data_IF_196418062472
#
_entry.id   IF_196418062472
#
_cell.length_a   1.000
_cell.length_b   1.000
_cell.length_c   1.000
_cell.angle_alpha   90.00
_cell.angle_beta   90.00
_cell.angle_gamma   90.00
#
_symmetry.space_group_name_H-M   'P 1'
#
loop_
_entity.id
_entity.type
_entity.pdbx_description
1 polymer ?
#
# COMPACT_ATOMS: atom_id res chain seq x y z
N UNK A 1 -13.02 55.63 28.81
CA UNK A 1 -13.64 54.20 29.11
C UNK A 1 -14.21 53.85 28.21
N UNK A 2 -14.30 53.67 26.71
CA UNK A 2 -15.26 54.15 25.90
C UNK A 2 -15.05 52.34 25.28
N UNK A 3 -16.64 51.74 25.66
CA UNK A 3 -17.24 50.38 24.85
C UNK A 3 -17.60 50.54 23.42
N UNK A 4 -16.88 49.83 22.41
CA UNK A 4 -17.18 49.86 20.96
C UNK A 4 -17.76 48.46 20.59
N UNK A 5 -19.42 48.77 21.10
CA UNK A 5 -20.16 47.28 20.42
C UNK A 5 -20.50 48.20 18.50
N UNK A 6 -20.14 46.34 18.06
CA UNK A 6 -20.11 46.61 16.66
C UNK A 6 -20.74 45.38 16.13
N UNK A 7 -22.11 45.87 16.07
CA UNK A 7 -23.06 44.81 15.45
C UNK A 7 -23.63 45.19 13.77
N UNK A 8 -23.82 43.69 13.60
CA UNK A 8 -23.55 43.51 11.92
C UNK A 8 -24.82 44.76 11.55
N UNK A 9 -24.37 44.74 10.14
CA UNK A 9 -25.51 45.06 9.01
C UNK A 9 -25.25 44.61 7.76
N UNK A 10 -26.10 44.19 6.54
CA UNK A 10 -25.81 42.91 5.30
C UNK A 10 -25.40 43.82 4.27
N UNK A 11 -25.37 43.06 3.46
CA UNK A 11 -25.68 42.96 1.85
C UNK A 11 -25.22 43.03 0.56
N UNK A 12 -24.58 42.43 -0.18
CA UNK A 12 -24.40 42.32 -1.54
C UNK A 12 -24.06 41.44 -1.92
N UNK A 13 -24.58 39.87 -2.07
CA UNK A 13 -24.59 39.65 -3.59
C UNK A 13 -24.06 39.97 -4.59
N UNK A 14 -22.86 39.19 -4.87
CA UNK A 14 -22.32 38.98 -6.21
C UNK A 14 -21.89 37.25 -6.72
N UNK A 15 -23.02 37.24 -7.48
CA UNK A 15 -23.02 36.08 -8.28
C UNK A 15 -22.35 36.23 -9.95
N UNK A 16 -21.23 34.95 -10.36
CA UNK A 16 -20.64 35.57 -11.37
C UNK A 16 -19.02 34.62 -10.80
N UNK A 17 -18.99 33.62 -11.75
CA UNK A 17 -19.37 32.81 -12.91
C UNK A 17 -19.69 31.47 -12.60
N UNK A 18 -20.68 30.49 -13.22
CA UNK A 18 -20.38 29.28 -13.00
C UNK A 18 -19.58 28.98 -15.00
N UNK A 19 -18.74 28.81 -15.14
CA UNK A 19 -18.19 28.37 -16.48
C UNK A 19 -19.06 27.37 -17.12
N UNK A 20 -19.72 27.94 -18.12
CA UNK A 20 -20.79 27.02 -19.23
C UNK A 20 -19.29 25.67 -19.64
N UNK A 21 -20.37 24.64 -19.54
CA UNK A 21 -19.76 23.33 -20.19
C UNK A 21 -19.42 23.22 -21.51
N UNK A 22 -18.12 23.06 -21.48
CA UNK A 22 -17.63 22.58 -23.00
C UNK A 22 -15.62 21.94 -22.50
N UNK A 23 -15.54 21.48 -21.78
CA UNK A 23 -13.82 21.05 -22.06
C UNK A 23 -13.95 19.11 -21.41
N UNK A 24 -14.32 18.60 -21.62
CA UNK A 24 -13.84 17.04 -21.23
C UNK A 24 -13.05 16.94 -20.33
N UNK A 25 -12.49 17.12 -19.32
CA UNK A 25 -11.41 16.92 -18.47
C UNK A 25 -12.00 15.41 -17.45
N UNK A 26 -11.66 14.55 -18.48
CA UNK A 26 -12.38 13.37 -17.12
C UNK A 26 -11.75 13.37 -16.24
N UNK A 27 -12.98 13.41 -15.54
CA UNK A 27 -12.76 13.26 -13.79
C UNK A 27 -11.20 13.14 -13.07
N UNK A 28 -10.38 14.54 -12.82
CA UNK A 28 -9.49 13.91 -12.10
C UNK A 28 -9.41 13.11 -11.03
N UNK A 29 -8.90 11.91 -10.68
CA UNK A 29 -9.23 11.07 -9.44
C UNK A 29 -8.99 11.89 -8.51
N UNK A 30 -9.98 11.93 -7.57
CA UNK A 30 -10.01 13.01 -6.02
C UNK A 30 -8.33 12.57 -5.07
N UNK A 31 -7.35 11.93 -5.53
CA UNK A 31 -6.21 12.08 -5.00
C UNK A 31 -5.25 12.60 -5.47
N UNK A 32 -5.65 12.56 -7.24
CA UNK A 32 -4.13 13.57 -7.32
C UNK A 32 -4.87 15.11 -7.21
N UNK A 33 -3.99 15.69 -6.03
CA UNK A 33 -4.42 16.68 -5.44
C UNK A 33 -3.72 18.28 -5.88
N UNK A 34 -2.49 18.22 -6.18
CA UNK A 34 -1.22 18.45 -6.99
C UNK A 34 -1.40 18.84 -8.17
N UNK A 35 -0.63 19.73 -8.93
CA UNK A 35 -0.61 20.80 -9.93
C UNK A 35 0.56 20.13 -10.82
N UNK A 36 1.38 19.45 -10.35
CA UNK A 36 2.57 18.30 -11.02
C UNK A 36 2.12 17.45 -12.05
N UNK A 37 2.62 17.83 -12.92
CA UNK A 37 2.37 16.89 -14.76
C UNK A 37 3.11 15.44 -14.32
N UNK A 38 2.09 14.23 -13.85
CA UNK A 38 2.58 12.89 -13.96
C UNK A 38 3.23 12.57 -14.98
N UNK A 39 4.24 11.12 -14.60
CA UNK A 39 4.69 10.81 -16.10
C UNK A 39 3.38 10.58 -16.98
N UNK A 40 3.77 10.29 -18.38
CA UNK A 40 3.31 9.74 -19.56
C UNK A 40 2.64 8.50 -19.71
N UNK A 41 3.05 8.03 -18.78
CA UNK A 41 2.74 6.21 -18.35
C UNK A 41 1.95 6.65 -17.28
N UNK A 42 1.94 7.01 -16.47
CA UNK A 42 0.53 7.08 -15.36
C UNK A 42 -1.05 6.83 -15.89
N UNK A 43 -1.60 5.75 -15.42
CA UNK A 43 -3.05 5.74 -15.78
C UNK A 43 -3.68 5.83 -14.27
N UNK A 44 -4.10 6.74 -14.06
CA UNK A 44 -4.74 6.82 -12.62
C UNK A 44 -5.84 5.97 -12.95
N UNK A 45 -6.30 5.21 -11.80
CA UNK A 45 -7.26 4.38 -11.57
C UNK A 45 -8.46 4.68 -11.12
N UNK A 46 -9.35 4.83 -12.06
CA UNK A 46 -11.03 5.84 -11.55
C UNK A 46 -12.01 4.95 -10.73
N UNK A 47 -11.59 3.67 -10.23
CA UNK A 47 -12.29 2.71 -9.18
C UNK A 47 -11.91 2.87 -7.85
N UNK A 48 -10.68 3.38 -7.49
CA UNK A 48 -9.80 4.42 -5.86
C UNK A 48 -10.88 5.38 -5.72
N UNK A 49 -11.83 5.89 -4.59
CA UNK A 49 -12.22 6.50 -4.37
C UNK A 49 -11.75 6.64 -3.32
N UNK A 50 -12.21 8.38 -2.64
CA UNK A 50 -11.80 8.93 -1.56
C UNK A 50 -12.55 8.94 -0.81
N UNK A 51 -12.39 9.08 0.66
CA UNK A 51 -13.15 9.13 1.76
C UNK A 51 -12.82 10.19 2.58
N UNK A 52 -13.21 11.09 2.53
CA UNK A 52 -13.25 12.74 3.15
C UNK A 52 -12.69 12.95 4.53
N UNK A 53 -13.24 11.49 5.12
CA UNK A 53 -13.83 11.90 6.52
C UNK A 53 -12.87 10.86 7.24
N UNK A 54 -11.78 9.68 6.01
CA UNK A 54 -11.41 8.75 7.00
C UNK A 54 -9.58 8.91 7.18
N UNK A 55 -9.09 8.01 7.55
CA UNK A 55 -7.79 8.33 8.33
C UNK A 55 -6.69 8.14 7.55
N UNK A 56 -6.09 9.74 7.46
CA UNK A 56 -5.20 9.93 5.72
C UNK A 56 -3.84 9.23 6.83
N UNK A 57 -3.27 8.10 6.05
CA UNK A 57 -2.45 7.76 6.24
C UNK A 57 -1.47 8.38 6.01
N UNK A 58 -1.24 9.59 5.06
CA UNK A 58 -0.39 10.74 4.44
C UNK A 58 -1.25 12.04 3.85
N UNK A 59 -0.96 12.57 5.11
CA UNK A 59 -1.91 14.49 4.54
C UNK A 59 -1.08 15.09 3.60
N UNK A 60 -1.46 15.31 2.57
CA UNK A 60 -2.96 15.69 2.82
C UNK A 60 -3.81 14.93 1.71
N UNK A 61 -2.81 13.82 1.09
CA UNK A 61 -3.95 12.62 0.46
C UNK A 61 -5.27 11.98 1.37
N UNK A 62 -6.25 12.14 1.21
CA UNK A 62 -7.43 11.45 2.21
C UNK A 62 -7.49 10.16 1.59
N UNK A 63 -8.20 9.61 2.64
CA UNK A 63 -8.23 8.27 2.95
C UNK A 63 -8.58 7.36 1.56
N UNK A 64 -8.35 6.34 1.00
CA UNK A 64 -8.30 5.65 -0.36
C UNK A 64 -9.06 4.51 -0.65
N UNK A 65 -9.94 4.12 -0.77
CA UNK A 65 -10.84 2.92 -0.52
C UNK A 65 -11.10 2.21 -2.33
N UNK A 66 -10.78 0.66 -1.99
CA UNK A 66 -10.63 0.14 -3.45
C UNK A 66 -11.35 -1.10 -3.13
N UNK A 67 -12.77 -1.72 -3.43
CA UNK A 67 -13.38 -3.26 -3.28
C UNK A 67 -13.83 -3.16 -1.61
N UNK A 68 -13.63 -1.91 -0.84
CA UNK A 68 -13.92 -2.50 0.29
C UNK A 68 -12.60 -2.31 1.50
N UNK A 69 -11.17 -2.36 0.65
CA UNK A 69 -9.98 -2.24 1.46
C UNK A 69 -9.74 -0.55 1.44
N UNK A 70 -9.15 -0.12 2.62
CA UNK A 70 -8.74 1.20 3.01
C UNK A 70 -7.91 1.32 2.68
N UNK A 71 -6.96 1.78 1.99
CA UNK A 71 -5.55 2.67 1.95
C UNK A 71 -4.25 2.53 3.91
N UNK A 72 -5.33 3.36 4.97
CA UNK A 72 -4.86 3.45 6.02
C UNK A 72 -4.67 1.60 6.23
N UNK A 73 -5.76 1.03 6.03
CA UNK A 73 -5.51 -0.47 6.49
C UNK A 73 -4.15 -1.46 6.40
N UNK A 74 -4.08 -0.69 4.98
CA UNK A 74 -2.46 -1.92 4.32
C UNK A 74 -1.26 -1.08 4.56
N UNK A 75 -1.44 0.30 4.48
CA UNK A 75 0.30 1.36 5.09
C UNK A 75 1.03 0.10 6.08
N UNK A 76 2.30 0.22 5.11
CA UNK A 76 3.26 -0.19 5.59
C UNK A 76 3.23 0.30 7.35
N UNK A 77 3.58 1.32 7.04
CA UNK A 77 3.70 1.99 8.74
C UNK A 77 2.68 1.18 10.09
N UNK A 78 1.91 0.66 9.74
CA UNK A 78 0.85 -0.28 10.79
C UNK A 78 1.90 -1.39 11.17
N UNK A 79 2.96 -2.13 10.89
CA UNK A 79 3.83 -2.86 11.02
C UNK A 79 4.59 -2.39 12.10
N UNK A 80 5.46 -3.50 12.79
CA UNK A 80 6.56 -3.38 13.85
C UNK A 80 7.77 -2.75 13.25
N UNK A 81 7.86 -2.95 11.53
CA UNK A 81 8.95 -2.57 11.01
C UNK A 81 9.56 -1.38 10.63
N UNK A 82 10.32 -0.89 10.73
CA UNK A 82 10.88 0.37 10.32
C UNK A 82 10.83 0.73 8.62
N UNK A 83 11.51 -0.37 8.47
CA UNK A 83 11.46 -0.91 6.73
C UNK A 83 10.14 -1.37 5.96
N UNK A 84 10.19 -0.16 4.61
CA UNK A 84 8.93 -0.71 4.10
C UNK A 84 8.87 -1.86 3.43
N UNK A 85 9.98 -2.49 3.05
CA UNK A 85 9.48 -3.49 1.89
C UNK A 85 9.38 -4.92 3.03
N UNK A 86 10.20 -5.31 4.32
CA UNK A 86 9.92 -5.89 5.17
C UNK A 86 8.52 -5.99 5.99
N UNK A 87 8.26 -4.53 6.56
CA UNK A 87 6.73 -4.36 6.82
C UNK A 87 5.58 -4.91 5.85
N UNK A 88 5.75 -4.69 4.37
CA UNK A 88 5.09 -4.59 3.08
C UNK A 88 4.85 -6.77 3.07
N UNK A 89 6.13 -7.20 2.90
CA UNK A 89 6.22 -8.69 2.63
C UNK A 89 6.23 -9.49 4.28
N UNK A 90 5.23 -8.82 5.06
CA UNK A 90 4.57 -9.14 6.47
C UNK A 90 2.92 -8.71 6.37
N UNK A 91 2.57 -7.44 5.41
CA UNK A 91 1.24 -7.37 5.55
C UNK A 91 0.59 -7.86 4.42
N UNK A 92 1.55 -8.24 3.51
CA UNK A 92 1.23 -9.25 2.15
C UNK A 92 1.79 -10.82 1.77
N UNK A 93 2.06 -11.60 3.31
CA UNK A 93 2.35 -12.71 3.24
C UNK A 93 1.45 -13.45 2.44
N UNK A 94 1.98 -14.34 1.49
CA UNK A 94 1.07 -15.57 0.72
C UNK A 94 1.10 -17.11 1.30
N UNK A 95 -0.11 -17.28 0.88
CA UNK A 95 0.12 -19.07 1.23
C UNK A 95 0.30 -19.57 -0.37
N UNK A 96 1.22 -20.12 -0.21
CA UNK A 96 2.18 -20.83 -1.72
C UNK A 96 1.15 -22.09 -1.84
N UNK A 97 0.63 -22.71 -0.59
CA UNK A 97 0.15 -24.13 -1.06
C UNK A 97 -1.45 -24.32 -1.79
N UNK A 98 -1.87 -22.75 -1.35
CA UNK A 98 -3.48 -22.44 -1.66
C UNK A 98 -3.41 -21.29 -2.84
N UNK A 99 -3.11 -21.24 -4.34
CA UNK A 99 -3.63 -20.46 -5.30
C UNK A 99 -4.65 -20.37 -5.32
N UNK A 100 -5.14 -19.50 -4.66
CA UNK A 100 -6.88 -19.29 -3.91
C UNK A 100 -6.79 -17.82 -4.73
N UNK A 101 -7.80 -17.65 -5.60
CA UNK A 101 -8.20 -16.29 -6.32
C UNK A 101 -8.11 -15.10 -5.65
N UNK A 102 -9.27 -15.35 -4.32
CA UNK A 102 -9.65 -14.72 -3.52
C UNK A 102 -8.14 -13.73 -3.13
N UNK A 103 -7.18 -14.44 -2.62
CA UNK A 103 -6.41 -14.18 -2.17
C UNK A 103 -5.40 -13.09 -3.67
N UNK A 104 -5.10 -13.24 -4.57
CA UNK A 104 -4.94 -12.86 -5.67
C UNK A 104 -5.26 -11.57 -6.03
N UNK A 105 -7.02 -11.64 -5.72
CA UNK A 105 -7.80 -10.59 -6.01
C UNK A 105 -7.46 -8.80 -5.42
N UNK A 106 -7.71 -9.83 -3.41
CA UNK A 106 -7.08 -8.62 -2.78
C UNK A 106 -5.50 -7.91 -2.96
N UNK A 107 -4.67 -8.66 -3.35
CA UNK A 107 -3.49 -8.23 -2.94
C UNK A 107 -3.37 -7.38 -4.60
N UNK A 108 -3.67 -7.55 -5.61
CA UNK A 108 -4.06 -6.56 -6.51
C UNK A 108 -4.78 -5.60 -6.02
N UNK A 109 -5.69 -5.33 -5.99
CA UNK A 109 -6.56 -4.14 -5.21
C UNK A 109 -6.23 -3.60 -4.54
N UNK A 110 -4.80 -4.54 -3.39
CA UNK A 110 -3.72 -3.30 -2.72
C UNK A 110 -2.50 -2.37 -3.94
N UNK A 111 -2.28 -3.13 -4.74
CA UNK A 111 -1.12 -3.12 -5.13
C UNK A 111 -1.47 -1.28 -5.69
N UNK A 112 -3.11 -1.26 -6.40
CA UNK A 112 -3.58 -0.39 -7.23
C UNK A 112 -3.76 0.40 -6.11
N UNK A 113 -3.98 0.48 -4.59
CA UNK A 113 -4.03 1.41 -4.24
C UNK A 113 -2.97 2.24 -3.51
N UNK A 114 -1.62 1.39 -3.67
CA UNK A 114 -0.44 1.60 -3.69
C UNK A 114 -0.08 2.50 -4.99
N UNK A 115 -0.29 2.08 -5.73
CA UNK A 115 -0.42 3.10 -7.45
C UNK A 115 -1.16 4.70 -6.98
N UNK A 116 -2.04 4.12 -6.79
CA UNK A 116 -2.81 5.78 -6.37
C UNK A 116 -2.70 6.53 -5.68
N UNK A 117 -1.97 5.98 -4.55
CA UNK A 117 -1.16 6.77 -3.69
C UNK A 117 0.23 7.19 -4.10
N UNK A 118 1.09 6.56 -4.53
CA UNK A 118 2.11 7.05 -5.82
C UNK A 118 1.72 7.83 -6.45
N UNK A 119 0.96 7.89 -7.27
CA UNK A 119 0.56 9.19 -7.74
C UNK A 119 -0.07 10.06 -7.07
N UNK A 120 -0.57 10.02 -6.19
CA UNK A 120 -1.17 11.20 -5.46
C UNK A 120 0.07 12.15 -4.81
N UNK A 121 1.51 10.66 -4.31
CA UNK A 121 2.39 11.92 -3.48
C UNK A 121 2.83 12.56 -4.49
N UNK A 122 3.13 12.76 -6.56
CA UNK A 122 3.77 12.60 -6.84
C UNK A 122 3.02 14.35 -7.39
N UNK A 123 1.69 14.15 -7.45
CA UNK A 123 0.79 15.46 -8.01
C UNK A 123 1.34 16.12 -7.02
N UNK A 124 1.14 15.91 -5.59
CA UNK A 124 1.62 17.10 -4.88
C UNK A 124 3.21 17.82 -5.26
N UNK A 125 4.32 17.25 -5.42
CA UNK A 125 5.49 17.54 -6.27
C UNK A 125 6.26 17.40 -4.78
N UNK A 126 6.81 19.03 -4.33
CA UNK A 126 7.56 18.91 -2.94
C UNK A 126 6.76 19.04 -2.08
N UNK A 127 5.75 19.02 -1.73
CA UNK A 127 4.55 18.85 -0.64
C UNK A 127 5.03 18.10 0.75
N UNK A 128 5.53 17.30 0.21
CA UNK A 128 5.55 15.75 1.33
C UNK A 128 7.05 15.39 1.25
N UNK A 129 7.99 14.80 2.41
CA UNK A 129 8.61 14.86 2.90
C UNK A 129 9.28 13.98 1.70
N UNK A 130 10.38 13.84 1.04
CA UNK A 130 11.16 13.89 -0.03
C UNK A 130 11.52 11.78 -0.31
N UNK A 131 11.29 11.24 1.37
CA UNK A 131 11.57 10.09 1.46
C UNK A 131 9.95 9.26 1.27
N UNK A 132 9.17 10.00 1.22
CA UNK A 132 7.89 9.33 1.31
C UNK A 132 7.48 8.69 -0.04
N UNK A 133 7.89 8.91 -1.47
CA UNK A 133 7.80 8.66 -2.56
C UNK A 133 8.31 7.19 -2.47
N UNK A 134 9.87 7.45 -1.87
CA UNK A 134 10.75 6.03 -2.16
C UNK A 134 10.12 4.68 -1.00
N UNK A 135 9.50 5.58 0.10
CA UNK A 135 8.88 4.77 1.19
C UNK A 135 7.89 3.45 0.66
N UNK A 136 7.00 4.32 -0.24
CA UNK A 136 5.66 4.08 -1.03
C UNK A 136 6.41 2.65 -2.23
N UNK A 137 7.22 3.42 -3.04
CA UNK A 137 7.70 2.31 -4.17
C UNK A 137 8.74 1.13 -3.17
N UNK A 138 9.25 1.05 -2.26
CA UNK A 138 9.74 -0.27 -1.49
C UNK A 138 8.71 -0.64 -1.43
N UNK A 139 7.88 -0.51 -0.42
CA UNK A 139 6.03 -1.00 -0.35
C UNK A 139 5.86 -1.65 -1.07
N UNK A 140 5.43 -0.89 -2.39
CA UNK A 140 4.96 -1.36 -3.72
C UNK A 140 5.41 -2.68 -4.51
N UNK A 141 7.38 -2.38 -4.04
CA UNK A 141 7.83 -3.64 -4.77
C UNK A 141 7.66 -4.94 -4.46
N UNK A 142 7.48 -4.98 -2.82
CA UNK A 142 7.27 -6.09 -2.25
C UNK A 142 6.03 -6.84 -2.44
N UNK A 143 5.16 -5.91 -2.33
CA UNK A 143 3.42 -6.14 -3.15
C UNK A 143 3.80 -6.94 -4.05
N UNK A 144 4.36 -6.44 -5.00
CA UNK A 144 4.45 -6.51 -6.34
C UNK A 144 5.29 -8.22 -6.69
N UNK A 145 6.00 -8.46 -5.55
CA UNK A 145 6.90 -9.65 -5.64
C UNK A 145 6.20 -10.62 -5.11
N UNK A 146 4.83 -10.32 -4.01
CA UNK A 146 4.19 -11.31 -3.62
C UNK A 146 2.96 -11.36 -4.75
N UNK A 147 2.74 -10.66 -5.16
CA UNK A 147 1.46 -10.77 -6.41
C UNK A 147 2.40 -12.07 -7.64
N UNK A 148 3.69 -11.81 -7.97
CA UNK A 148 4.55 -12.24 -9.11
C UNK A 148 4.77 -13.78 -8.52
N UNK A 149 5.14 -13.64 -7.14
CA UNK A 149 5.02 -15.39 -6.11
C UNK A 149 4.16 -16.44 -7.04
N UNK A 150 2.89 -15.78 -6.83
CA UNK A 150 1.53 -16.64 -7.12
C UNK A 150 1.19 -16.90 -8.43
N UNK A 151 1.20 -16.30 -9.03
CA UNK A 151 0.96 -15.97 -10.40
C UNK A 151 2.21 -15.91 -11.44
N UNK A 152 2.94 -15.57 -11.41
CA UNK A 152 4.48 -15.39 -12.21
C UNK A 152 4.81 -16.87 -12.75
N UNK A 153 5.88 -16.72 -13.59
CA UNK A 153 6.83 -17.80 -13.69
C UNK A 153 8.25 -17.61 -13.11
N UNK A 154 9.26 -18.66 -13.56
CA UNK A 154 10.44 -18.33 -12.68
C UNK A 154 11.51 -16.77 -12.61
N UNK A 155 11.20 -16.68 -14.28
CA UNK A 155 11.72 -15.25 -14.96
C UNK A 155 10.97 -14.15 -14.68
N UNK A 156 9.79 -13.81 -14.58
CA UNK A 156 8.86 -12.96 -13.90
C UNK A 156 9.79 -12.80 -11.98
N UNK A 157 9.47 -13.70 -11.80
CA UNK A 157 9.82 -13.94 -10.03
C UNK A 157 11.20 -13.27 -9.40
N UNK A 158 12.19 -13.75 -10.11
CA UNK A 158 13.45 -13.40 -10.37
C UNK A 158 13.38 -11.88 -11.25
N UNK A 159 13.09 -11.39 -11.91
CA UNK A 159 13.29 -9.98 -12.22
C UNK A 159 12.11 -9.03 -10.58
N UNK A 160 11.14 -9.71 -10.16
CA UNK A 160 10.50 -8.94 -9.14
C UNK A 160 11.37 -9.26 -7.83
N UNK A 161 12.65 -9.71 -7.74
CA UNK A 161 12.92 -10.43 -6.42
C UNK A 161 14.48 -9.03 -6.92
N UNK A 162 14.86 -9.13 -8.12
CA UNK A 162 15.90 -8.27 -8.34
C UNK A 162 15.20 -6.33 -7.81
N UNK A 163 14.23 -6.34 -8.18
CA UNK A 163 13.60 -4.90 -8.21
C UNK A 163 13.35 -4.74 -6.70
N UNK A 164 12.61 -5.66 -6.14
CA UNK A 164 12.57 -5.66 -4.64
C UNK A 164 14.00 -5.61 -3.56
N UNK A 165 14.74 -6.41 -4.17
CA UNK A 165 16.27 -5.81 -3.45
C UNK A 165 16.97 -4.89 -3.62
N UNK A 166 16.83 -4.35 -4.84
CA UNK A 166 17.42 -2.87 -5.12
C UNK A 166 16.13 -1.83 -4.75
N UNK A 167 15.09 -1.49 -4.35
CA UNK A 167 14.29 -0.93 -3.53
C UNK A 167 14.52 -0.86 -1.88
N UNK A 168 15.05 -2.68 -1.53
CA UNK A 168 15.58 -2.59 -0.52
C UNK A 168 16.85 -1.34 0.59
N UNK A 169 16.63 -0.23 -0.22
CA UNK A 169 17.69 0.56 0.50
C UNK A 169 17.90 0.55 2.07
N UNK A 170 18.85 0.87 2.45
CA UNK A 170 18.58 0.68 4.49
C UNK A 170 18.86 -0.62 4.46
N UNK A 171 18.31 -1.99 3.84
CA UNK A 171 17.73 -2.88 4.41
C UNK A 171 19.26 -3.91 4.91
N UNK A 172 18.86 -4.27 6.36
CA UNK A 172 19.69 -4.96 6.81
C UNK A 172 20.08 -6.18 6.23
N UNK A 173 21.67 -6.79 5.82
CA UNK A 173 22.02 -7.70 5.29
C UNK A 173 21.08 -8.98 5.49
N UNK A 174 20.78 -9.28 7.05
CA UNK A 174 19.86 -10.51 7.38
C UNK A 174 18.32 -10.53 6.48
N UNK A 175 17.90 -8.56 6.40
CA UNK A 175 16.36 -9.21 5.72
C UNK A 175 17.01 -9.16 4.08
N UNK A 176 17.82 -9.09 3.61
CA UNK A 176 18.06 -9.11 2.02
C UNK A 176 18.16 -10.75 1.95
N UNK A 177 18.69 -11.61 2.72
CA UNK A 177 19.20 -12.86 3.38
C UNK A 177 17.75 -13.58 3.28
N UNK A 178 16.74 -13.01 3.94
CA UNK A 178 15.24 -13.22 4.41
C UNK A 178 14.49 -13.40 3.11
N UNK A 179 14.61 -12.36 2.42
CA UNK A 179 14.21 -12.00 1.16
C UNK A 179 13.82 -13.05 -0.20
N UNK A 180 15.90 -12.96 0.04
CA UNK A 180 16.05 -13.86 -1.29
C UNK A 180 15.93 -15.76 -1.18
N UNK A 181 15.67 -16.13 0.27
CA UNK A 181 15.17 -17.07 0.82
C UNK A 181 13.53 -17.63 0.56
N UNK A 182 12.85 -16.13 0.78
CA UNK A 182 11.46 -16.38 0.18
C UNK A 182 11.52 -16.55 -1.12
N UNK A 183 12.21 -16.17 -2.03
CA UNK A 183 12.19 -17.06 -3.32
C UNK A 183 12.02 -17.94 -3.76
N UNK A 184 13.30 -18.48 -3.24
CA UNK A 184 13.59 -19.90 -3.18
C UNK A 184 12.28 -21.05 -2.91
N UNK A 185 11.38 -20.10 -2.09
CA UNK A 185 10.14 -21.00 -1.55
C UNK A 185 9.18 -20.90 -3.07
N UNK A 186 9.39 -20.33 -4.28
CA UNK A 186 8.66 -20.25 -5.37
C UNK A 186 9.63 -20.85 -6.48
N UNK A 187 10.52 -21.89 -5.93
CA UNK A 187 11.24 -22.41 -7.12
C UNK A 187 12.30 -21.67 -8.05
N UNK A 188 12.63 -20.86 -7.39
CA UNK A 188 14.02 -19.85 -7.86
C UNK A 188 14.99 -20.53 -7.05
N UNK A 189 16.51 -20.57 -8.37
CA UNK A 189 17.83 -20.79 -7.95
C UNK A 189 18.40 -19.66 -7.38
N UNK A 190 18.34 -19.92 -5.62
CA UNK A 190 19.29 -18.65 -5.38
C UNK A 190 20.41 -18.25 -4.78
N UNK A 191 21.15 -19.22 -5.50
CA UNK A 191 22.97 -19.49 -5.09
C UNK A 191 23.45 -18.23 -5.78
N UNK A 192 23.27 -17.35 -6.76
CA UNK A 192 24.15 -16.60 -7.35
C UNK A 192 23.60 -15.03 -5.99
N UNK A 193 22.58 -15.11 -5.75
CA UNK A 193 22.00 -13.94 -4.84
C UNK A 193 22.39 -14.11 -3.48
N UNK A 194 22.77 -15.46 -3.31
CA UNK A 194 23.72 -15.59 -1.38
C UNK A 194 25.21 -15.46 -1.73
N UNK A 195 25.82 -15.85 -3.10
CA UNK A 195 26.97 -15.44 -2.99
C UNK A 195 27.74 -14.38 -3.27
N UNK A 196 26.55 -13.56 -3.84
CA UNK A 196 26.32 -11.48 -3.94
C UNK A 196 26.34 -10.99 -2.26
N UNK A 197 25.51 -11.81 -1.84
CA UNK A 197 25.08 -11.23 0.12
C UNK A 197 26.57 -11.57 0.27
N UNK A 198 26.85 -13.03 0.34
CA UNK A 198 27.73 -13.22 1.42
C UNK A 198 30.09 -12.53 0.95
N UNK A 199 30.12 -12.07 -0.41
CA UNK A 199 30.54 -10.55 -0.62
C UNK A 199 30.76 -9.73 0.52
N UNK A 200 29.49 -9.30 0.81
CA UNK A 200 29.11 -7.85 1.31
C UNK A 200 29.53 -8.02 3.26
N UNK A 201 29.27 -9.68 3.19
CA UNK A 201 29.31 -9.63 5.01
C UNK A 201 30.86 -9.95 5.10
N UNK A 202 31.22 -8.68 6.34
CA UNK A 202 32.60 -8.55 6.50
C UNK A 202 32.38 -9.27 8.53
N UNK A 203 33.45 -9.40 8.73
CA UNK A 203 33.71 -10.25 10.24
C UNK A 203 32.87 -9.08 11.22
N UNK A 204 32.74 -7.57 11.19
CA UNK A 204 32.35 -7.01 12.11
C UNK A 204 30.98 -6.46 11.83
N UNK A 205 30.10 -7.52 11.27
CA UNK A 205 28.70 -7.30 10.64
C UNK A 205 28.46 -8.92 10.36
N UNK A 206 28.49 -10.17 11.02
CA UNK A 206 28.11 -11.30 10.83
C UNK A 206 26.79 -11.21 10.76
N UNK A 207 26.11 -12.28 9.20
CA UNK A 207 24.72 -12.25 8.56
C UNK A 207 23.89 -12.67 9.29
N UNK A 208 24.45 -13.53 10.52
CA UNK A 208 23.73 -14.66 11.25
C UNK A 208 23.85 -14.27 13.07
N UNK A 209 23.66 -13.46 13.16
CA UNK A 209 23.88 -12.90 15.01
C UNK A 209 23.04 -12.16 15.59
N UNK A 210 21.69 -11.97 14.95
CA UNK A 210 20.33 -11.62 15.77
C UNK A 210 19.21 -12.41 16.25
N UNK A 211 19.96 -13.24 17.28
CA UNK A 211 18.43 -14.12 17.52
C UNK A 211 18.22 -13.79 18.93
N UNK A 212 18.59 -12.90 19.67
CA UNK A 212 18.02 -12.84 20.95
C UNK A 212 16.97 -11.94 21.48
N UNK A 213 17.04 -11.03 21.12
CA UNK A 213 16.16 -9.74 21.13
C UNK A 213 14.80 -9.49 20.37
N UNK A 214 14.79 -10.23 19.19
CA UNK A 214 14.09 -10.28 18.11
C UNK A 214 12.59 -10.99 17.70
N UNK A 215 13.10 -12.14 18.66
CA UNK A 215 12.05 -13.16 18.57
C UNK A 215 10.58 -12.67 19.48
N UNK A 216 10.72 -11.90 20.84
CA UNK A 216 9.94 -11.82 21.59
C UNK A 216 9.03 -10.68 21.59
N UNK A 217 9.50 -9.27 20.28
CA UNK A 217 8.77 -8.45 19.31
C UNK A 217 7.90 -9.01 18.44
N UNK A 218 8.66 -10.14 17.58
CA UNK A 218 8.29 -10.37 16.29
C UNK A 218 7.09 -11.35 16.57
N UNK A 219 7.21 -12.23 17.82
CA UNK A 219 5.18 -13.51 18.08
C UNK A 219 4.74 -12.64 18.91
N UNK A 220 4.80 -11.88 19.34
CA UNK A 220 3.29 -10.50 20.01
C UNK A 220 3.09 -10.05 18.76
N UNK A 221 3.48 -9.66 17.76
CA UNK A 221 3.36 -8.90 16.81
C UNK A 221 2.58 -9.50 15.42
N UNK A 222 3.08 -10.60 14.94
CA UNK A 222 2.24 -11.81 14.27
C UNK A 222 1.34 -12.44 14.57
N UNK A 223 0.93 -12.52 15.90
CA UNK A 223 -0.07 -12.46 16.47
C UNK A 223 -0.89 -11.59 16.53
N UNK A 224 -1.14 -10.18 16.15
CA UNK A 224 -1.70 -9.51 16.33
C UNK A 224 -2.65 -9.02 15.31
N UNK A 225 -1.48 -9.46 14.19
CA UNK A 225 -1.59 -9.15 12.83
C UNK A 225 -2.47 -10.49 12.10
N UNK A 226 -1.84 -11.56 12.58
CA UNK A 226 -3.10 -12.51 12.55
C UNK A 226 -4.39 -12.72 12.73
N UNK A 227 -4.88 -11.96 14.19
CA UNK A 227 -5.58 -12.10 14.44
C UNK A 227 -6.63 -10.86 13.46
N UNK A 228 -5.72 -9.22 13.02
CA UNK A 228 -6.21 -8.61 12.45
C UNK A 228 -6.62 -9.05 10.88
N UNK A 229 -6.20 -10.29 10.51
CA UNK A 229 -6.23 -10.61 8.88
C UNK A 229 -7.68 -11.34 9.21
N UNK A 230 -8.13 -12.59 10.66
CA UNK A 230 -9.11 -13.28 10.81
C UNK A 230 -10.18 -12.22 10.55
N UNK A 231 -9.83 -11.32 11.17
CA UNK A 231 -10.73 -10.03 11.36
C UNK A 231 -11.29 -9.38 10.07
N UNK A 232 -10.32 -9.10 9.25
CA UNK A 232 -10.70 -8.92 7.81
C UNK A 232 -11.95 -9.56 7.17
N UNK A 233 -11.19 -10.67 6.98
CA UNK A 233 -11.71 -12.03 6.37
C UNK A 233 -13.40 -12.10 6.59
N UNK A 234 -13.49 -12.24 8.35
CA UNK A 234 -14.82 -12.30 8.83
C UNK A 234 -15.66 -10.79 8.62
N UNK A 235 -14.86 -9.82 8.50
CA UNK A 235 -15.92 -8.99 8.24
C UNK A 235 -16.26 -8.55 6.59
N UNK A 236 -15.43 -8.97 5.64
CA UNK A 236 -15.84 -9.62 4.38
C UNK A 236 -16.85 -10.61 4.37
N UNK A 237 -16.21 -11.68 4.79
CA UNK A 237 -17.79 -12.79 4.61
C UNK A 237 -18.88 -12.08 5.38
N UNK A 238 -19.08 -11.14 6.15
CA UNK A 238 -20.58 -10.37 6.86
C UNK A 238 -20.89 -9.79 5.93
N UNK A 239 -20.19 -8.97 5.14
CA UNK A 239 -20.18 -8.48 3.70
C UNK A 239 -21.08 -9.09 2.52
N UNK A 240 -20.19 -10.32 2.59
CA UNK A 240 -21.10 -10.89 1.38
C UNK A 240 -22.37 -11.84 2.06
N UNK A 241 -22.50 -12.22 3.34
CA UNK A 241 -23.90 -13.06 3.49
C UNK A 241 -24.70 -11.67 3.78
N UNK A 242 -24.44 -10.31 3.90
CA UNK A 242 -25.61 -9.21 3.90
C UNK A 242 -26.28 -9.52 2.72
N UNK A 243 -25.10 -9.09 1.37
CA UNK A 243 -25.50 -8.94 0.11
C UNK A 243 -26.48 -10.06 -0.14
N UNK A 244 -26.20 -11.86 0.05
CA UNK A 244 -26.92 -12.39 -0.33
C UNK A 244 -28.72 -12.59 0.48
N UNK A 245 -28.74 -12.11 1.38
CA UNK A 245 -29.73 -11.87 2.40
C UNK A 245 -30.80 -10.42 1.64
N UNK A 246 -29.71 -9.47 1.07
CA UNK A 246 -30.63 -8.69 0.10
C UNK A 246 -30.98 -9.52 -0.89
N UNK A 247 -30.31 -10.09 -2.10
CA UNK A 247 -30.83 -10.56 -3.12
C UNK A 247 -32.09 -11.58 -2.91
N UNK A 248 -32.32 -12.47 -1.97
CA UNK A 248 -33.52 -13.16 -1.38
C UNK A 248 -34.53 -11.76 -1.49
N UNK A 249 -34.59 -10.80 -0.89
CA UNK A 249 -35.43 -9.50 -0.56
C UNK A 249 -35.85 -9.03 -1.91
N UNK A 250 -35.42 -9.12 -2.88
CA UNK A 250 -35.56 -8.22 -4.34
C UNK A 250 -35.71 -9.68 -5.19
N UNK A 251 -35.77 -11.08 -5.34
CA UNK A 251 -36.31 -12.01 -6.09
C UNK A 251 -37.77 -11.94 -5.38
N UNK A 252 -38.03 -11.99 -4.23
CA UNK A 252 -39.52 -11.97 -3.61
C UNK A 252 -40.37 -10.65 -3.69
N UNK A 253 -40.19 -10.05 -4.70
CA UNK A 253 -41.44 -8.81 -4.94
C UNK A 253 -40.98 -8.38 -6.57
#
# INVERSE_FOLDING_TARGET
MTIQLILFSKNAIGQGLIPDGSAMFDDKPCYLLGTKKLPRHSKPNTNVKCLPQGKQALPPIPELILEGIKYSDIHYRNTPFTNPVMASLQLFEIDLSKKVPEQLIYLRNCEELYKAMNLGIRSLGNQLAHDELAQIKSAQAALHFQITRLVGNKTEIEKALKNLLASCVGCLTKNRHDIVLLAEKSGIDVQHYLDDLEKVCTPKSPCTEDKKNESSRSNAAKNDLKLRRKLLLVSLIVALMQLDGFLHKLIIY
#
